data_IF_146236953012
#
_entry.id   IF_146236953012
#
_cell.length_a   1.000
_cell.length_b   1.000
_cell.length_c   1.000
_cell.angle_alpha   90.00
_cell.angle_beta   90.00
_cell.angle_gamma   90.00
#
_symmetry.space_group_name_H-M   'P 1'
#
loop_
_entity.id
_entity.type
_entity.pdbx_description
1 polymer ?
#
# COMPACT_ATOMS: atom_id res chain seq x y z
N UNK A 1 2.76 11.49 -2.33
CA UNK A 1 1.40 10.69 -1.38
C UNK A 1 0.62 10.10 -3.04
N UNK A 2 0.32 10.81 -4.27
CA UNK A 2 -0.21 10.31 -5.36
C UNK A 2 0.31 8.87 -5.82
N UNK A 3 1.51 9.00 -5.97
CA UNK A 3 1.92 8.08 -6.76
C UNK A 3 2.65 7.28 -5.49
N UNK A 4 2.56 6.90 -4.74
CA UNK A 4 2.95 5.71 -3.61
C UNK A 4 1.74 5.30 -3.46
N UNK A 5 0.42 5.54 -3.56
CA UNK A 5 -1.22 5.27 -3.38
C UNK A 5 -1.66 4.36 -5.04
N UNK A 6 -1.01 5.67 -6.05
CA UNK A 6 -1.47 4.40 -6.77
C UNK A 6 -0.58 3.39 -7.20
N UNK A 7 0.55 2.49 -6.46
CA UNK A 7 0.99 1.46 -6.22
C UNK A 7 0.14 0.29 -6.03
N UNK A 8 -1.04 0.78 -4.71
CA UNK A 8 -2.15 -0.15 -4.09
C UNK A 8 -3.32 -0.67 -5.28
N UNK A 9 -3.64 0.71 -6.20
CA UNK A 9 -4.53 0.48 -7.21
C UNK A 9 -4.33 -0.83 -8.01
N UNK A 10 -2.97 -0.54 -8.56
CA UNK A 10 -2.26 -1.29 -9.61
C UNK A 10 -2.06 -2.77 -9.21
N UNK A 11 -1.39 -2.94 -8.07
CA UNK A 11 -1.25 -4.15 -7.04
C UNK A 11 -2.54 -4.91 -7.31
N UNK A 12 -3.71 -4.29 -6.76
CA UNK A 12 -5.18 -4.69 -6.68
C UNK A 12 -5.91 -5.28 -8.25
N UNK A 13 -5.41 -4.57 -9.51
CA UNK A 13 -5.78 -4.77 -10.61
C UNK A 13 -4.75 -5.95 -11.50
N UNK A 14 -3.87 -5.90 -10.81
CA UNK A 14 -2.80 -6.83 -12.04
C UNK A 14 -2.49 -8.53 -11.16
N UNK A 15 -2.32 -8.31 -9.96
CA UNK A 15 -2.18 -9.64 -9.18
C UNK A 15 -3.37 -10.29 -8.50
N UNK A 16 -4.24 -9.99 -9.07
CA UNK A 16 -5.40 -11.06 -8.78
C UNK A 16 -5.52 -12.11 -9.98
N UNK A 17 -5.64 -11.38 -11.59
CA UNK A 17 -5.38 -12.21 -12.54
C UNK A 17 -3.93 -12.96 -12.66
N UNK A 18 -3.33 -12.34 -12.70
CA UNK A 18 -1.72 -13.12 -12.68
C UNK A 18 -1.51 -14.44 -11.91
N UNK A 19 -2.10 -14.30 -10.51
CA UNK A 19 -2.30 -15.50 -9.67
C UNK A 19 -3.55 -16.15 -10.36
N UNK A 20 -4.29 -16.17 -10.94
CA UNK A 20 -5.42 -17.16 -11.27
C UNK A 20 -4.44 -17.56 -12.56
N UNK A 21 -4.38 -17.12 -13.28
CA UNK A 21 -3.03 -17.80 -14.20
C UNK A 21 -2.36 -18.64 -14.05
N UNK A 22 -1.17 -18.25 -13.24
CA UNK A 22 -0.15 -18.77 -12.36
C UNK A 22 -1.07 -20.18 -11.45
N UNK A 23 -2.14 -20.17 -11.03
CA UNK A 23 -2.83 -21.15 -10.04
C UNK A 23 -3.27 -22.04 -10.72
N UNK A 24 -3.76 -21.74 -12.58
CA UNK A 24 -4.63 -22.65 -13.15
C UNK A 24 -3.51 -23.73 -13.98
N UNK A 25 -1.72 -22.96 -14.08
CA UNK A 25 -0.59 -23.38 -15.13
C UNK A 25 0.12 -24.13 -14.08
N UNK A 26 0.75 -23.47 -12.52
CA UNK A 26 1.77 -24.35 -11.89
C UNK A 26 1.00 -25.23 -10.75
N UNK A 27 -0.36 -24.77 -9.95
CA UNK A 27 -1.18 -24.85 -9.10
C UNK A 27 -0.84 -24.39 -7.99
N UNK A 28 -1.49 -24.54 -6.56
CA UNK A 28 -1.40 -22.80 -6.04
C UNK A 28 0.00 -22.87 -5.20
N UNK A 29 0.84 -23.98 -4.49
CA UNK A 29 2.05 -23.72 -3.89
C UNK A 29 2.74 -22.93 -4.73
N UNK A 30 3.49 -23.58 -6.55
CA UNK A 30 4.36 -23.02 -7.02
C UNK A 30 3.97 -21.51 -7.45
N UNK A 31 3.02 -20.85 -7.32
CA UNK A 31 2.28 -20.10 -7.82
C UNK A 31 2.58 -18.83 -6.64
N UNK A 32 1.96 -19.05 -5.44
CA UNK A 32 2.67 -18.37 -4.26
C UNK A 32 4.25 -18.09 -3.79
N UNK A 33 5.18 -19.16 -4.74
CA UNK A 33 6.39 -18.94 -4.40
C UNK A 33 6.90 -18.26 -5.41
N UNK A 34 6.42 -18.13 -6.68
CA UNK A 34 6.45 -17.27 -7.87
C UNK A 34 6.13 -15.60 -7.71
N UNK A 35 4.90 -15.64 -7.14
CA UNK A 35 4.56 -14.10 -6.40
C UNK A 35 5.27 -13.55 -5.63
N UNK A 36 5.53 -14.39 -4.31
CA UNK A 36 6.07 -14.17 -3.45
C UNK A 36 8.20 -13.48 -3.72
N UNK A 37 8.50 -14.48 -4.64
CA UNK A 37 9.84 -13.74 -5.30
C UNK A 37 9.72 -12.78 -6.11
N UNK A 38 8.81 -12.79 -6.94
CA UNK A 38 9.11 -11.72 -7.84
C UNK A 38 8.59 -10.10 -7.10
N UNK A 39 7.83 -10.39 -5.85
CA UNK A 39 7.41 -9.41 -5.07
C UNK A 39 9.08 -8.84 -4.64
N UNK A 40 9.34 -9.70 -3.86
CA UNK A 40 11.01 -9.92 -2.64
C UNK A 40 11.99 -8.56 -3.74
N UNK A 41 11.81 -9.33 -5.16
CA UNK A 41 13.84 -8.79 -6.41
C UNK A 41 12.53 -7.41 -6.46
N UNK A 42 10.98 -7.04 -6.85
CA UNK A 42 10.90 -5.77 -7.07
C UNK A 42 11.34 -4.59 -5.84
N UNK A 43 10.68 -5.03 -4.44
CA UNK A 43 11.07 -4.34 -3.40
C UNK A 43 12.34 -4.57 -2.96
N UNK A 44 13.23 -5.04 -3.53
CA UNK A 44 14.64 -5.06 -3.18
C UNK A 44 15.42 -3.98 -4.46
N UNK A 45 14.57 -4.41 -5.65
CA UNK A 45 15.47 -3.28 -6.79
C UNK A 45 15.25 -1.87 -6.40
N UNK A 46 13.67 -1.80 -5.69
CA UNK A 46 12.96 -0.43 -5.19
C UNK A 46 13.68 0.13 -3.98
N UNK A 47 14.16 -0.59 -3.26
CA UNK A 47 14.93 -0.08 -2.28
C UNK A 47 16.28 0.30 -2.41
N UNK A 48 17.00 -0.27 -3.44
CA UNK A 48 18.20 0.16 -3.86
C UNK A 48 17.87 2.10 -4.26
N UNK A 49 16.50 2.48 -5.23
CA UNK A 49 16.52 3.42 -5.97
C UNK A 49 16.01 4.00 -4.53
N UNK A 50 15.54 4.01 -3.69
CA UNK A 50 15.37 4.74 -2.14
C UNK A 50 16.06 5.15 -1.68
N UNK A 51 17.09 6.24 -2.04
CA UNK A 51 17.71 7.04 -1.12
C UNK A 51 17.39 7.88 -0.05
N UNK A 52 17.45 7.07 1.16
CA UNK A 52 17.05 7.53 1.95
C UNK A 52 17.45 9.29 2.48
N UNK A 53 18.75 10.12 2.10
CA UNK A 53 18.81 10.99 2.81
C UNK A 53 19.11 12.28 1.42
N UNK A 54 17.93 13.20 1.59
CA UNK A 54 18.71 14.53 0.90
C UNK A 54 20.36 15.21 1.39
N UNK A 55 20.37 14.69 2.84
CA UNK A 55 21.57 15.10 3.49
C UNK A 55 22.50 15.04 2.89
N UNK A 56 23.10 14.19 2.25
CA UNK A 56 24.28 13.47 1.47
C UNK A 56 24.71 13.23 -0.06
N UNK A 57 23.80 15.09 -0.68
CA UNK A 57 23.71 15.42 -1.82
C UNK A 57 24.68 16.77 -1.96
N UNK A 58 24.56 17.42 -0.48
CA UNK A 58 25.21 18.93 -0.77
C UNK A 58 24.38 20.08 -1.32
N UNK A 59 23.46 19.61 -1.71
CA UNK A 59 22.19 19.98 -2.58
C UNK A 59 21.28 20.85 -1.92
N UNK A 60 21.56 22.56 -1.94
CA UNK A 60 20.48 22.99 -1.30
C UNK A 60 19.07 23.10 -1.93
N UNK A 61 18.36 23.27 -0.75
CA UNK A 61 16.71 23.05 -1.12
C UNK A 61 16.51 23.47 -2.02
N UNK A 62 16.07 22.98 -3.30
CA UNK A 62 15.06 23.84 -4.98
C UNK A 62 14.58 25.26 -4.39
N UNK A 63 15.39 26.29 -4.38
CA UNK A 63 14.65 27.35 -3.93
C UNK A 63 14.55 28.91 -2.87
N UNK A 64 15.95 28.14 -2.14
CA UNK A 64 16.86 29.02 -1.27
C UNK A 64 17.89 29.91 -1.74
N UNK A 65 17.79 31.25 -1.66
CA UNK A 65 18.78 32.42 -1.81
C UNK A 65 19.46 32.23 -0.54
N UNK A 66 20.92 32.47 -1.29
CA UNK A 66 21.94 32.48 -0.30
C UNK A 66 21.47 33.83 1.18
N UNK A 67 20.98 33.28 2.08
CA UNK A 67 21.21 34.67 3.35
C UNK A 67 20.36 34.28 4.25
N UNK A 68 20.29 32.43 4.75
CA UNK A 68 19.62 32.58 6.46
C UNK A 68 20.66 31.41 6.93
N UNK A 69 21.45 31.96 7.57
CA UNK A 69 22.38 31.02 8.28
C UNK A 69 21.82 31.35 9.44
N UNK A 70 21.43 30.42 10.66
CA UNK A 70 20.68 30.49 11.49
C UNK A 70 18.61 30.96 12.08
N UNK A 71 17.95 30.44 11.26
CA UNK A 71 17.26 29.84 12.52
C UNK A 71 16.79 28.37 12.45
N UNK A 72 16.67 27.62 13.49
CA UNK A 72 16.44 26.43 13.56
C UNK A 72 15.60 25.70 12.59
N UNK A 73 16.25 24.75 11.70
CA UNK A 73 15.45 23.24 12.06
C UNK A 73 15.25 22.88 13.18
N UNK A 74 14.32 23.16 13.69
CA UNK A 74 13.50 22.76 15.58
C UNK A 74 13.91 21.39 14.48
N UNK A 75 14.31 20.69 14.81
CA UNK A 75 13.84 18.91 14.68
C UNK A 75 12.61 19.41 15.36
N UNK A 76 11.36 19.45 14.54
CA UNK A 76 10.07 18.96 15.33
C UNK A 76 10.40 17.39 15.48
N UNK A 77 10.60 17.74 16.70
CA UNK A 77 11.00 15.89 17.95
C UNK A 77 9.44 15.01 17.61
N UNK A 78 9.49 14.21 16.77
CA UNK A 78 8.35 13.34 16.74
C UNK A 78 8.68 12.38 17.54
N UNK A 79 7.09 11.86 17.85
CA UNK A 79 7.36 11.47 18.92
C UNK A 79 8.19 9.85 18.66
N UNK A 80 9.19 9.50 19.63
CA UNK A 80 9.90 8.31 19.99
C UNK A 80 8.59 7.16 19.50
N UNK A 81 8.55 5.81 18.59
CA UNK A 81 7.65 4.87 18.70
C UNK A 81 7.32 4.63 19.69
N UNK A 82 8.19 4.55 21.07
CA UNK A 82 7.68 4.04 22.27
C UNK A 82 6.51 5.46 22.81
N UNK A 83 6.83 6.64 22.47
CA UNK A 83 6.29 7.41 23.04
C UNK A 83 4.94 7.60 22.25
N UNK A 84 5.28 7.62 21.13
CA UNK A 84 3.92 7.37 19.73
C UNK A 84 2.64 6.39 20.97
N UNK A 85 3.10 5.28 20.96
CA UNK A 85 2.49 3.98 21.66
C UNK A 85 1.39 4.37 22.76
N UNK A 86 1.81 4.96 23.77
CA UNK A 86 1.14 5.68 24.78
C UNK A 86 0.40 6.68 24.90
N UNK A 87 0.33 7.57 22.82
CA UNK A 87 -0.57 8.71 23.12
C UNK A 87 -1.79 8.36 22.49
N UNK A 88 -3.10 9.03 23.52
CA UNK A 88 -4.47 8.57 23.10
C UNK A 88 -4.61 8.93 21.45
N UNK A 89 -4.31 9.59 20.72
CA UNK A 89 -4.75 10.34 19.76
C UNK A 89 -3.75 9.35 18.33
N UNK A 90 -3.01 8.11 19.13
CA UNK A 90 -2.24 7.54 18.04
C UNK A 90 -3.39 6.34 18.27
N UNK A 91 -3.76 5.78 19.40
CA UNK A 91 -4.96 4.94 19.54
C UNK A 91 -6.24 4.91 19.05
N UNK A 92 -6.46 6.25 18.72
CA UNK A 92 -7.99 7.18 17.92
C UNK A 92 -7.44 6.90 16.62
N UNK A 93 -6.20 7.28 15.94
CA UNK A 93 -6.19 7.35 14.81
C UNK A 93 -6.24 5.44 14.24
N UNK A 94 -5.57 4.97 15.03
CA UNK A 94 -5.61 3.51 15.19
C UNK A 94 -6.52 2.79 15.12
N UNK A 95 -7.69 2.78 15.95
CA UNK A 95 -8.91 2.38 15.84
C UNK A 95 -9.62 3.15 14.73
N UNK A 96 -9.28 4.29 14.21
CA UNK A 96 -9.97 4.53 13.31
C UNK A 96 -9.92 4.09 11.91
N UNK A 97 -8.22 3.96 11.51
CA UNK A 97 -8.01 3.29 10.38
C UNK A 97 -8.61 1.44 10.28
N UNK A 98 -8.11 1.17 11.69
CA UNK A 98 -9.05 -0.23 12.15
C UNK A 98 -10.48 -0.59 11.77
N UNK A 99 -11.12 0.28 11.94
CA UNK A 99 -12.68 0.43 11.35
C UNK A 99 -12.70 0.13 10.01
N UNK A 100 -11.87 1.73 9.42
CA UNK A 100 -12.36 1.84 7.84
C UNK A 100 -11.90 0.43 7.54
N UNK A 101 -10.88 -0.21 7.73
CA UNK A 101 -10.51 -1.36 6.63
C UNK A 101 -10.73 -2.67 7.40
N UNK A 102 -11.84 -2.86 8.33
CA UNK A 102 -12.73 -3.41 8.50
C UNK A 102 -13.92 -3.20 8.04
N UNK A 103 -14.52 -2.05 7.88
CA UNK A 103 -15.70 -2.20 6.79
C UNK A 103 -15.71 -2.52 5.62
N UNK A 104 -14.44 -1.87 4.56
CA UNK A 104 -13.81 -2.55 3.58
C UNK A 104 -13.81 -3.66 3.22
N UNK A 105 -13.47 -3.95 4.15
CA UNK A 105 -12.96 -5.77 4.22
C UNK A 105 -14.40 -7.00 4.28
N UNK A 106 -15.37 -6.44 5.27
CA UNK A 106 -16.58 -6.72 5.19
C UNK A 106 -17.72 -6.90 3.86
N UNK A 107 -17.55 -5.32 3.48
CA UNK A 107 -18.66 -5.27 2.27
C UNK A 107 -17.82 -5.83 1.06
N UNK A 108 -16.66 -5.99 0.76
CA UNK A 108 -16.06 -6.96 -0.21
C UNK A 108 -16.23 -8.40 0.40
N UNK A 109 -15.79 -8.71 0.85
CA UNK A 109 -16.66 -10.30 1.04
C UNK A 109 -17.32 -10.63 1.04
N UNK A 110 -18.44 -9.88 1.75
CA UNK A 110 -20.14 -10.14 1.38
C UNK A 110 -20.56 -9.51 -0.31
N UNK A 111 -20.06 -8.41 -0.94
CA UNK A 111 -20.64 -8.27 -2.09
C UNK A 111 -20.35 -9.38 -3.03
N UNK A 112 -19.17 -9.79 -2.68
CA UNK A 112 -19.06 -11.33 -3.74
C UNK A 112 -20.09 -12.28 -3.33
N UNK A 113 -20.04 -13.01 -2.44
CA UNK A 113 -20.81 -14.17 -1.99
C UNK A 113 -22.40 -13.65 -2.18
N UNK A 114 -23.14 -12.17 -1.88
CA UNK A 114 -23.96 -11.57 -2.35
C UNK A 114 -23.94 -11.60 -3.95
N UNK A 115 -23.17 -11.83 -5.06
CA UNK A 115 -23.18 -11.56 -6.08
C UNK A 115 -23.35 -13.15 -6.91
N UNK A 116 -22.68 -14.01 -5.98
CA UNK A 116 -22.58 -15.32 -6.19
C UNK A 116 -24.21 -15.78 -6.22
N UNK A 117 -24.98 -15.23 -5.17
CA UNK A 117 -26.47 -15.90 -4.31
C UNK A 117 -27.24 -15.23 -5.60
N UNK A 118 -26.97 -13.92 -6.35
CA UNK A 118 -27.81 -13.69 -7.49
C UNK A 118 -27.62 -14.77 -8.60
N UNK A 119 -26.86 -15.15 -8.63
CA UNK A 119 -26.86 -16.18 -10.20
C UNK A 119 -25.56 -15.84 -10.75
N UNK A 120 -24.95 -15.01 -10.13
CA UNK A 120 -24.01 -14.84 -11.16
C UNK A 120 -22.45 -15.32 -11.56
N UNK A 121 -22.01 -15.56 -12.65
CA UNK A 121 -20.18 -16.76 -12.40
C UNK A 121 -19.68 -15.46 -11.53
N UNK A 122 -18.77 -16.54 -10.65
CA UNK A 122 -17.59 -16.34 -9.81
C UNK A 122 -16.63 -15.55 -10.70
N UNK A 123 -16.17 -15.18 -11.88
CA UNK A 123 -15.66 -14.69 -12.93
C UNK A 123 -16.24 -12.94 -12.53
N UNK A 124 -17.53 -13.05 -12.85
CA UNK A 124 -17.72 -11.87 -13.49
C UNK A 124 -17.78 -10.91 -11.52
N UNK A 125 -18.53 -11.36 -10.80
CA UNK A 125 -18.25 -10.96 -9.31
C UNK A 125 -16.90 -10.38 -9.13
N UNK A 126 -16.00 -11.30 -9.31
CA UNK A 126 -14.50 -10.79 -9.49
C UNK A 126 -14.18 -9.68 -10.01
N UNK A 127 -14.64 -9.47 -11.06
CA UNK A 127 -14.71 -8.41 -11.83
C UNK A 127 -15.52 -6.82 -11.54
N UNK A 128 -16.40 -7.02 -10.67
CA UNK A 128 -17.13 -6.49 -9.93
C UNK A 128 -15.89 -5.85 -8.63
N UNK A 129 -15.05 -6.63 -7.79
CA UNK A 129 -14.37 -6.35 -6.65
C UNK A 129 -13.09 -6.02 -7.89
N UNK A 130 -12.55 -6.01 -8.93
CA UNK A 130 -11.19 -5.49 -9.58
C UNK A 130 -11.82 -4.09 -9.86
N UNK A 131 -12.95 -3.64 -10.63
CA UNK A 131 -13.09 -2.35 -10.51
C UNK A 131 -13.15 -1.57 -9.36
N UNK A 132 -13.78 -2.01 -7.92
CA UNK A 132 -13.69 -1.36 -7.05
C UNK A 132 -12.12 -1.14 -6.63
N UNK A 133 -11.43 -2.17 -6.13
CA UNK A 133 -9.77 -1.72 -6.11
C UNK A 133 -9.52 -1.38 -7.01
N UNK A 134 -9.42 -0.91 -8.44
CA UNK A 134 -8.72 -0.43 -9.19
C UNK A 134 -8.89 1.21 -9.23
N UNK A 135 -10.39 1.86 -8.43
CA UNK A 135 -10.65 2.95 -8.39
C UNK A 135 -10.09 3.56 -7.06
N UNK A 136 -9.46 2.25 -6.05
CA UNK A 136 -9.01 3.35 -4.50
C UNK A 136 -7.24 3.69 -4.54
#
# INVERSE_FOLDING_TARGET
>A
MAIVTSGVGIGQLVVPPLANWLISAYGWRKSYLIIGGVTMGVIMIAAQFLRHHPSQMGQLPYGGNEMEKENSVEEVGGFSFREAIHTRHFWMASVLFLSWVFCLSIVMVHSVVHAIGLGMSPASAANILAIIGGMA
#
